data_IF_817529185350
#
_entry.id   IF_817529185350
#
_cell.length_a   1.000
_cell.length_b   1.000
_cell.length_c   1.000
_cell.angle_alpha   90.00
_cell.angle_beta   90.00
_cell.angle_gamma   90.00
#
_symmetry.space_group_name_H-M   'P 1'
#
loop_
_entity.id
_entity.type
_entity.pdbx_description
1 polymer ?
#
# COMPACT_ATOMS: atom_id res chain seq x y z
N UNK A 1 -18.48 -12.85 9.31
CA UNK A 1 -18.55 -11.90 7.95
C UNK A 1 -17.46 -11.41 7.62
N UNK A 2 -16.69 -11.67 6.39
CA UNK A 2 -15.09 -10.22 6.10
C UNK A 2 -16.07 -9.28 5.38
N UNK A 3 -16.55 -7.96 6.31
CA UNK A 3 -16.49 -7.12 5.89
C UNK A 3 -15.99 -6.78 4.77
N UNK A 4 -16.56 -6.50 3.62
CA UNK A 4 -15.78 -5.60 1.85
C UNK A 4 -15.54 -4.43 2.48
N UNK A 5 -14.10 -3.81 3.45
CA UNK A 5 -14.17 -2.42 3.32
C UNK A 5 -13.43 -2.24 1.76
N UNK A 6 -14.39 -0.98 1.60
CA UNK A 6 -14.03 0.07 0.09
C UNK A 6 -13.44 1.30 0.67
N UNK A 7 -12.51 1.82 -0.03
CA UNK A 7 -11.82 2.80 0.54
C UNK A 7 -12.04 3.70 -0.62
N UNK A 8 -12.86 4.88 -0.18
CA UNK A 8 -13.35 5.98 -1.15
C UNK A 8 -11.90 6.80 -1.10
N UNK A 9 -11.39 7.00 -2.26
CA UNK A 9 -9.71 7.78 -2.00
C UNK A 9 -9.99 8.48 -4.10
N UNK A 10 -9.86 9.56 -4.01
CA UNK A 10 -9.77 10.45 -5.19
C UNK A 10 -8.97 9.74 -6.10
N UNK A 11 -7.22 9.64 -5.31
CA UNK A 11 -6.20 9.22 -6.08
C UNK A 11 -5.41 8.22 -4.90
N UNK A 12 -4.22 7.86 -5.37
CA UNK A 12 -3.01 7.21 -4.46
C UNK A 12 -1.90 7.68 -5.39
N UNK A 13 -0.93 8.11 -5.13
CA UNK A 13 0.31 8.00 -5.89
C UNK A 13 1.59 7.37 -5.22
N UNK A 14 2.53 6.72 -5.42
CA UNK A 14 3.46 6.18 -5.20
C UNK A 14 4.19 7.08 -4.57
N UNK A 15 4.95 7.38 -3.32
CA UNK A 15 5.66 8.00 -2.52
C UNK A 15 7.44 7.70 -2.43
N UNK A 16 7.01 6.62 -1.88
CA UNK A 16 8.59 5.87 -1.53
C UNK A 16 8.42 4.01 -1.30
N UNK A 17 9.54 4.09 -0.75
CA UNK A 17 9.45 2.46 -0.56
C UNK A 17 10.75 2.65 0.60
N UNK A 18 10.84 1.28 1.37
CA UNK A 18 11.84 1.34 2.73
C UNK A 18 13.03 1.32 2.57
N UNK A 19 13.37 0.73 1.10
CA UNK A 19 15.03 0.64 0.84
C UNK A 19 15.48 2.11 0.45
N UNK A 20 14.76 3.26 0.55
CA UNK A 20 14.42 4.53 -0.18
C UNK A 20 14.75 5.55 0.52
N UNK A 21 14.72 5.27 2.12
CA UNK A 21 14.30 5.96 3.26
C UNK A 21 15.36 5.75 4.24
N UNK A 22 15.50 6.38 5.47
CA UNK A 22 15.86 5.53 7.02
C UNK A 22 14.80 5.13 7.61
N UNK A 23 15.64 4.60 8.89
CA UNK A 23 14.42 3.74 9.70
C UNK A 23 13.76 5.04 10.84
N UNK A 24 14.27 6.70 10.80
CA UNK A 24 13.14 7.35 11.90
C UNK A 24 12.38 7.57 10.46
N UNK A 25 12.10 8.34 9.14
CA UNK A 25 10.75 8.13 8.49
C UNK A 25 10.57 6.92 7.98
N UNK A 26 10.91 5.72 8.34
CA UNK A 26 9.96 4.54 8.03
C UNK A 26 9.13 4.11 9.30
N UNK A 27 9.63 4.60 10.06
CA UNK A 27 9.31 4.48 12.24
C UNK A 27 7.91 5.37 11.50
N UNK A 28 7.71 6.73 11.51
CA UNK A 28 7.07 7.41 10.64
C UNK A 28 5.80 7.31 9.72
N UNK A 29 6.64 7.30 8.73
CA UNK A 29 5.27 6.71 8.20
C UNK A 29 4.72 4.98 8.11
N UNK A 30 5.60 4.30 8.91
CA UNK A 30 4.15 3.18 9.65
C UNK A 30 3.24 3.39 10.71
N UNK A 31 3.53 5.01 11.89
CA UNK A 31 3.00 5.35 12.78
C UNK A 31 1.52 4.69 12.62
N UNK A 32 0.74 4.12 13.35
CA UNK A 32 -0.52 3.71 13.62
C UNK A 32 -1.11 2.63 12.31
N UNK A 33 -0.07 2.18 11.92
CA UNK A 33 -0.76 1.12 10.71
C UNK A 33 -1.50 0.50 11.19
N UNK A 34 -2.13 -0.27 10.20
CA UNK A 34 -3.00 -1.51 10.78
C UNK A 34 -3.72 -2.03 9.26
N UNK A 35 -3.92 -3.49 9.79
CA UNK A 35 -3.83 -4.29 8.77
C UNK A 35 -4.97 -3.86 7.22
N UNK A 36 -4.75 -3.39 6.42
CA UNK A 36 -5.78 -3.36 5.15
C UNK A 36 -6.10 -4.63 4.46
N UNK A 37 -7.50 -4.04 3.83
CA UNK A 37 -8.18 -5.09 2.65
C UNK A 37 -6.72 -5.13 1.09
N UNK A 38 -5.93 -6.19 1.91
CA UNK A 38 -5.19 -6.30 0.18
C UNK A 38 -6.29 -6.68 -1.31
N UNK A 39 -6.88 -7.04 -1.19
CA UNK A 39 -7.74 -6.62 -2.47
C UNK A 39 -7.43 -5.86 -2.74
N UNK A 40 -8.62 -4.77 -2.29
CA UNK A 40 -8.91 -3.45 -2.50
C UNK A 40 -7.73 -2.65 -2.74
N UNK A 41 -6.65 -2.69 -1.97
CA UNK A 41 -6.10 -1.67 -2.24
C UNK A 41 -5.13 -2.48 -3.78
N UNK A 42 -4.69 -3.95 -4.20
CA UNK A 42 -4.49 -3.96 -4.89
C UNK A 42 -5.30 -3.69 -6.13
N UNK A 43 -6.55 -3.46 -6.11
CA UNK A 43 -7.47 -2.61 -7.00
C UNK A 43 -7.22 -1.13 -7.44
N UNK A 44 -6.91 -0.18 -5.96
CA UNK A 44 -6.58 1.10 -6.29
C UNK A 44 -5.54 1.13 -7.00
N UNK A 45 -4.35 0.32 -6.42
CA UNK A 45 -3.22 -0.06 -7.37
C UNK A 45 -3.01 0.01 -8.97
N UNK A 46 -4.25 -0.65 -9.29
CA UNK A 46 -4.29 -1.35 -10.50
C UNK A 46 -4.81 0.12 -11.43
N UNK A 47 -5.67 1.03 -10.63
CA UNK A 47 -6.56 2.14 -11.30
C UNK A 47 -5.57 3.31 -10.94
N UNK A 48 -4.90 3.23 -10.11
CA UNK A 48 -4.04 4.69 -10.14
C UNK A 48 -2.96 4.86 -10.22
N UNK A 49 -2.09 3.15 -10.41
CA UNK A 49 -0.45 3.16 -10.15
C UNK A 49 -0.17 1.93 -11.23
N UNK A 50 -0.83 2.01 -12.65
CA UNK A 50 -0.55 0.47 -13.14
C UNK A 50 0.59 0.13 -13.49
N UNK A 51 1.61 1.28 -13.64
CA UNK A 51 3.58 0.69 -13.36
C UNK A 51 3.23 0.33 -12.69
N UNK A 52 3.25 0.46 -11.05
CA UNK A 52 3.76 -0.47 -9.82
C UNK A 52 2.71 -1.66 -9.86
N UNK A 53 1.28 -1.89 -10.39
CA UNK A 53 0.51 -2.72 -10.09
C UNK A 53 1.40 -4.14 -10.54
N UNK A 54 2.10 -3.78 -11.85
CA UNK A 54 2.75 -4.56 -13.24
C UNK A 54 4.21 -4.79 -12.86
N UNK A 55 4.57 -3.93 -11.75
CA UNK A 55 5.85 -4.20 -11.81
C UNK A 55 5.91 -5.37 -10.61
N UNK A 56 5.35 -4.93 -9.49
CA UNK A 56 5.25 -5.72 -8.22
C UNK A 56 4.10 -7.29 -8.72
N UNK A 57 3.98 -7.25 -9.55
CA UNK A 57 3.47 -8.53 -10.43
C UNK A 57 1.96 -9.14 -9.18
N UNK A 58 0.92 -7.81 -8.43
CA UNK A 58 0.12 -7.66 -7.74
C UNK A 58 -1.12 -8.63 -8.41
N UNK A 59 -0.82 -9.26 -9.37
CA UNK A 59 -2.14 -10.45 -9.87
C UNK A 59 -1.93 -11.77 -9.54
N UNK A 60 -0.36 -11.72 -8.97
CA UNK A 60 0.10 -13.40 -8.58
C UNK A 60 -0.07 -13.04 -6.53
N UNK A 61 -0.17 -14.43 -6.18
CA UNK A 61 -0.67 -14.70 -4.90
C UNK A 61 0.87 -14.24 -4.21
N UNK A 62 0.42 -13.08 -3.20
CA UNK A 62 1.41 -12.92 -2.45
C UNK A 62 1.21 -13.07 -0.72
N UNK A 63 2.20 -13.48 -0.27
CA UNK A 63 1.91 -13.82 0.98
C UNK A 63 1.87 -12.91 2.62
N UNK A 64 2.34 -11.60 2.06
CA UNK A 64 2.34 -10.50 2.79
C UNK A 64 1.46 -9.82 3.29
N UNK A 65 1.53 -9.47 4.27
CA UNK A 65 0.37 -8.20 4.65
C UNK A 65 0.56 -7.22 4.19
N UNK A 66 -1.05 -6.26 4.08
CA UNK A 66 -0.77 -4.64 3.59
C UNK A 66 -1.70 -3.89 4.94
N UNK A 67 -0.76 -3.02 4.82
CA UNK A 67 -1.17 -2.08 5.58
C UNK A 67 -1.84 -0.50 5.20
N UNK A 68 -2.28 0.00 5.98
CA UNK A 68 -3.11 1.45 5.90
C UNK A 68 -2.78 2.19 7.03
N UNK A 69 -1.95 3.48 6.85
CA UNK A 69 -1.78 4.61 7.91
C UNK A 69 -3.09 5.91 7.53
N UNK A 70 -2.71 6.64 8.37
CA UNK A 70 -3.21 7.83 8.11
C UNK A 70 -3.87 8.71 7.09
N UNK A 71 -2.18 8.43 6.26
CA UNK A 71 -2.16 9.28 4.97
C UNK A 71 -1.65 8.22 3.47
N UNK A 72 -1.19 6.58 4.02
CA UNK A 72 -0.88 5.85 3.13
C UNK A 72 -1.58 4.54 2.93
N UNK A 73 -1.46 3.52 1.95
CA UNK A 73 -1.29 2.35 1.89
C UNK A 73 -0.35 1.60 1.68
N UNK A 74 0.08 0.85 2.40
CA UNK A 74 1.72 0.03 2.17
C UNK A 74 1.24 -1.60 1.66
N UNK A 75 1.82 -1.18 0.35
CA UNK A 75 2.05 -2.79 -0.38
C UNK A 75 2.77 -3.47 0.23
N UNK A 76 3.02 -4.39 0.79
CA UNK A 76 4.14 -5.38 1.10
C UNK A 76 4.24 -6.37 0.20
N UNK A 77 5.61 -6.53 -0.48
CA UNK A 77 5.79 -7.32 -1.10
C UNK A 77 7.38 -7.58 -1.52
N UNK A 78 7.98 -8.48 -1.30
CA UNK A 78 9.47 -9.21 -1.57
C UNK A 78 9.73 -8.57 0.02
N UNK A 79 9.49 -8.86 1.08
CA UNK A 79 9.81 -8.07 2.35
C UNK A 79 10.37 -6.66 1.92
N UNK A 80 9.75 -5.36 1.01
CA UNK A 80 9.73 -4.18 0.96
C UNK A 80 8.64 -3.37 0.79
N UNK A 81 8.50 -2.81 2.34
CA UNK A 81 7.30 -1.70 2.18
C UNK A 81 7.38 -0.86 1.08
N UNK A 82 5.97 -0.74 0.35
CA UNK A 82 5.85 0.19 -0.75
C UNK A 82 4.98 1.36 -0.40
N UNK A 83 4.59 2.32 -0.03
CA UNK A 83 4.60 3.77 0.65
C UNK A 83 3.40 4.77 -0.55
N UNK A 84 2.50 4.27 -1.07
CA UNK A 84 1.52 4.84 -1.89
C UNK A 84 0.50 6.23 -0.77
N UNK A 85 0.90 7.32 -1.36
CA UNK A 85 0.32 8.85 -0.34
C UNK A 85 -1.37 8.27 -0.73
N UNK A 86 -2.15 8.78 -0.05
CA UNK A 86 -3.79 8.92 -0.10
C UNK A 86 -3.92 9.82 -0.42
N UNK A 87 -4.94 10.16 -1.60
CA UNK A 87 -4.96 11.90 -2.00
C UNK A 87 -6.49 12.00 -2.04
N UNK A 88 -7.33 12.80 -1.22
CA UNK A 88 -8.15 13.58 -0.94
C UNK A 88 -8.78 14.12 -1.61
#
# INVERSE_FOLDING_TARGET
MKTNLTYNVKAIEYETCCSCIDIITWEELMKGAVKANKREINRLVKRFEPTFYNMLALNFYNPYHYFRTENHFVVVHSATEYFFKIIE
#
